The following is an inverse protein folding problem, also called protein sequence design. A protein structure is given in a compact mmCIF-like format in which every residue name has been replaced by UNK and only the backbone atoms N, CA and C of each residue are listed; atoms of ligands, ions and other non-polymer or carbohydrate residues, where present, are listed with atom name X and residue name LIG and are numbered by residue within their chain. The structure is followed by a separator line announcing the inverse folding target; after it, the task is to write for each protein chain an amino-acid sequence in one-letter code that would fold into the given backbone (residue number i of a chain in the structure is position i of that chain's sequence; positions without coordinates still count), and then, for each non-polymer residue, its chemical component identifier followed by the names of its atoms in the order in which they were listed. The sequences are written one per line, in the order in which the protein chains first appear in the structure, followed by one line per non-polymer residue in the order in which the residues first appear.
data_IF_220850633816
#
_entry.id   IF_220850633816
#
_cell.length_a   1.000
_cell.length_b   1.000
_cell.length_c   1.000
_cell.angle_alpha   90.00
_cell.angle_beta   90.00
_cell.angle_gamma   90.00
#
_symmetry.space_group_name_H-M   'P 1'
#
loop_
_entity.id
_entity.type
_entity.pdbx_description
1 polymer ?
#
# COMPACT_ATOMS: atom_id res chain seq x y z
N UNK A 1 4.91 18.24 23.81
CA UNK A 1 5.22 18.71 22.29
C UNK A 1 6.32 19.11 22.25
N UNK A 2 6.67 20.36 22.02
CA UNK A 2 7.92 20.41 21.96
C UNK A 2 9.07 20.41 21.92
N UNK A 3 9.60 19.53 22.69
CA UNK A 3 10.55 18.36 22.39
C UNK A 3 10.40 17.28 21.70
N UNK A 4 9.27 17.06 20.96
CA UNK A 4 9.23 16.11 19.79
C UNK A 4 9.26 16.90 18.41
N UNK A 5 8.73 18.06 18.58
CA UNK A 5 8.50 19.13 17.20
C UNK A 5 10.39 19.36 17.18
N UNK A 6 10.98 19.39 18.53
CA UNK A 6 12.17 19.43 18.18
C UNK A 6 13.33 18.63 17.28
N UNK A 7 12.24 17.26 18.24
CA UNK A 7 13.52 16.24 17.56
C UNK A 7 13.25 15.68 16.37
N UNK A 8 11.79 16.02 15.64
CA UNK A 8 11.73 15.74 14.47
C UNK A 8 11.70 16.61 13.36
N UNK A 9 12.34 17.94 13.52
CA UNK A 9 12.89 18.81 12.51
C UNK A 9 14.28 18.90 11.64
N UNK A 10 14.78 17.49 12.22
CA UNK A 10 15.61 16.90 11.15
C UNK A 10 14.97 15.83 10.42
N UNK A 11 13.46 15.96 10.24
CA UNK A 11 12.73 14.54 9.63
C UNK A 11 11.92 15.14 8.58
N UNK A 12 12.33 14.59 7.52
CA UNK A 12 11.00 15.20 5.95
C UNK A 12 9.57 14.64 6.37
N UNK A 13 8.96 15.54 6.82
CA UNK A 13 7.12 15.59 7.20
C UNK A 13 6.70 16.18 5.80
N UNK A 14 5.94 15.14 5.32
CA UNK A 14 5.01 15.44 4.03
C UNK A 14 3.96 16.53 4.13
N UNK A 15 4.08 17.38 3.63
CA UNK A 15 2.66 18.63 3.76
C UNK A 15 1.20 18.01 4.05
N UNK A 16 1.31 17.17 3.06
CA UNK A 16 -0.19 16.05 3.22
C UNK A 16 -0.50 15.45 4.43
N UNK A 17 0.58 15.11 4.90
CA UNK A 17 0.38 14.68 6.61
C UNK A 17 0.18 15.22 7.79
N UNK A 18 0.32 16.84 7.34
CA UNK A 18 -0.35 18.08 8.03
C UNK A 18 -1.25 18.62 7.71
N UNK A 19 -2.10 18.19 6.43
CA UNK A 19 -3.03 18.99 5.69
C UNK A 19 -4.17 18.35 5.84
N UNK A 20 -5.45 19.30 6.50
CA UNK A 20 -6.37 19.00 6.34
C UNK A 20 -7.39 18.46 4.77
N UNK A 21 -7.58 17.79 4.41
CA UNK A 21 -8.11 17.63 3.10
C UNK A 21 -9.31 16.83 3.48
N UNK A 22 -10.96 17.88 3.11
CA UNK A 22 -12.35 16.81 3.26
C UNK A 22 -12.51 15.93 2.63
N UNK A 23 -12.08 15.68 1.64
CA UNK A 23 -12.53 14.69 0.54
C UNK A 23 -12.17 13.44 1.16
N UNK A 24 -10.60 13.47 1.81
CA UNK A 24 -10.43 12.04 2.53
C UNK A 24 -11.47 11.07 3.32
N UNK A 25 -12.92 11.82 3.78
CA UNK A 25 -14.05 11.17 4.02
C UNK A 25 -14.63 10.58 3.31
N UNK A 26 -14.53 10.57 2.03
CA UNK A 26 -15.35 9.74 0.87
C UNK A 26 -14.24 8.30 0.37
N UNK A 27 -13.37 8.74 0.85
CA UNK A 27 -12.45 7.79 0.48
C UNK A 27 -11.17 7.35 1.64
N UNK A 28 -11.94 6.44 2.55
CA UNK A 28 -11.07 6.73 4.06
C UNK A 28 -9.82 6.05 3.67
N UNK A 29 -8.41 6.59 3.83
CA UNK A 29 -6.98 5.99 3.67
C UNK A 29 -6.77 6.36 5.24
N UNK A 30 -6.50 5.29 5.78
CA UNK A 30 -5.47 5.08 7.22
C UNK A 30 -4.52 6.23 6.87
N UNK A 31 -3.88 7.09 7.83
CA UNK A 31 -2.88 8.00 7.72
C UNK A 31 -1.40 7.48 7.18
N UNK A 32 -1.09 5.85 7.70
CA UNK A 32 0.28 5.11 7.15
C UNK A 32 0.18 5.26 5.56
N UNK A 33 -1.15 4.77 5.33
CA UNK A 33 -1.40 4.27 3.69
C UNK A 33 -1.22 6.34 2.97
N UNK A 34 -1.97 6.81 3.70
CA UNK A 34 -1.70 8.53 3.10
C UNK A 34 -0.46 9.00 2.93
N UNK A 35 0.47 8.57 3.92
CA UNK A 35 1.66 9.28 3.98
C UNK A 35 3.02 8.47 2.71
N UNK A 36 2.32 7.10 2.54
CA UNK A 36 3.26 5.76 1.74
C UNK A 36 2.53 6.28 0.44
N UNK A 37 1.46 6.86 0.27
CA UNK A 37 1.22 6.60 -0.58
C UNK A 37 1.39 8.16 -1.66
N UNK A 38 1.65 9.08 -1.12
CA UNK A 38 1.66 10.25 -1.55
C UNK A 38 2.73 10.45 -1.51
N UNK A 39 3.94 10.14 -0.97
CA UNK A 39 5.61 10.15 -0.95
C UNK A 39 5.38 9.44 -2.61
N UNK A 40 4.59 8.14 -2.76
CA UNK A 40 5.32 7.23 -3.90
C UNK A 40 4.63 8.41 -5.48
N UNK A 41 3.32 9.13 -4.94
CA UNK A 41 2.84 10.28 -5.84
C UNK A 41 3.98 10.84 -6.08
N UNK A 42 4.69 11.86 -5.32
CA UNK A 42 5.54 12.71 -5.34
C UNK A 42 6.92 12.11 -6.05
N UNK A 43 7.54 11.12 -5.93
CA UNK A 43 8.46 10.28 -6.42
C UNK A 43 8.08 10.16 -8.25
N UNK A 44 6.76 10.25 -8.58
CA UNK A 44 6.28 10.42 -9.57
C UNK A 44 6.32 11.33 -10.50
N UNK A 45 6.39 12.77 -9.51
CA UNK A 45 5.59 13.82 -10.43
C UNK A 45 4.08 13.64 -10.47
N UNK A 46 3.79 13.37 -9.43
CA UNK A 46 1.78 13.43 -9.96
C UNK A 46 1.15 13.38 -8.57
N UNK A 47 1.29 14.68 -8.26
CA UNK A 47 0.28 14.85 -6.93
C UNK A 47 -0.31 16.13 -7.50
N UNK A 48 -0.56 16.86 -8.65
CA UNK A 48 -1.41 17.56 -8.89
C UNK A 48 -2.78 16.50 -9.60
N UNK A 49 -2.17 14.96 -9.61
CA UNK A 49 -3.80 14.43 -9.54
C UNK A 49 -4.00 14.03 -7.88
N UNK A 50 -3.80 14.45 -7.53
CA UNK A 50 -4.09 13.76 -5.92
C UNK A 50 -5.33 13.36 -6.16
N UNK A 51 -6.75 14.82 -5.99
CA UNK A 51 -8.22 14.79 -5.68
C UNK A 51 -8.44 14.30 -6.98
N UNK A 52 -8.06 13.71 -7.92
CA UNK A 52 -8.51 12.54 -9.05
C UNK A 52 -8.17 11.34 -8.08
N UNK A 53 -7.63 11.21 -7.99
CA UNK A 53 -7.34 9.95 -7.20
C UNK A 53 -8.00 9.42 -6.44
N UNK A 54 -8.63 10.29 -5.34
CA UNK A 54 -9.14 9.99 -4.45
C UNK A 54 -10.53 9.63 -4.80
N UNK A 55 -10.92 10.54 -5.99
CA UNK A 55 -12.12 10.32 -6.56
C UNK A 55 -12.43 9.13 -7.03
N UNK A 56 -11.33 8.50 -7.69
CA UNK A 56 -11.19 7.75 -8.06
C UNK A 56 -11.06 6.19 -7.48
N UNK A 57 -10.67 6.34 -6.00
CA UNK A 57 -10.38 5.47 -4.80
C UNK A 57 -12.00 4.91 -4.11
N UNK A 58 -12.92 5.91 -4.01
CA UNK A 58 -13.94 5.68 -3.54
C UNK A 58 -14.97 4.71 -4.69
N UNK A 59 -14.90 5.24 -5.85
CA UNK A 59 -15.20 3.71 -6.99
C UNK A 59 -14.51 2.46 -6.77
N UNK A 60 -13.34 2.34 -6.63
CA UNK A 60 -12.61 0.85 -5.98
C UNK A 60 -12.96 0.57 -4.97
N UNK A 61 -13.08 1.43 -4.11
CA UNK A 61 -13.96 0.60 -2.74
C UNK A 61 -15.06 0.05 -2.78
N UNK A 62 -15.96 1.05 -3.38
CA UNK A 62 -17.39 0.42 -3.28
C UNK A 62 -17.88 -0.56 -4.67
N UNK A 63 -17.01 -0.45 -5.79
CA UNK A 63 -17.26 -1.68 -6.98
C UNK A 63 -16.39 -2.73 -6.26
N UNK A 64 -15.48 -2.77 -5.77
CA UNK A 64 -14.63 -3.67 -4.90
C UNK A 64 -14.97 -4.30 -3.98
N UNK A 65 -16.76 -3.97 -3.36
CA UNK A 65 -17.41 -4.81 -2.16
C UNK A 65 -16.60 -4.79 -0.56
N UNK A 66 -15.62 -3.17 -0.85
CA UNK A 66 -15.82 -3.12 0.88
C UNK A 66 -14.57 -3.89 1.53
N UNK A 67 -13.99 -4.39 1.11
CA UNK A 67 -13.17 -4.91 1.89
C UNK A 67 -12.09 -4.02 2.71
N UNK A 68 -12.07 -4.61 3.97
CA UNK A 68 -11.39 -3.77 4.91
C UNK A 68 -10.10 -3.16 5.01
N UNK A 69 -10.35 -1.76 4.83
CA UNK A 69 -9.05 -1.38 4.24
C UNK A 69 -8.00 -1.17 5.91
N UNK A 70 -7.52 -2.04 5.40
CA UNK A 70 -5.79 -2.36 6.40
C UNK A 70 -5.04 -3.02 5.14
N UNK A 71 -3.48 -2.96 5.66
CA UNK A 71 -2.41 -3.86 4.61
C UNK A 71 -3.01 -4.54 5.05
N UNK A 72 -2.76 -5.17 3.15
CA UNK A 72 -2.34 -4.36 2.18
C UNK A 72 -3.40 -4.03 1.86
N UNK A 73 -4.57 -4.14 1.91
CA UNK A 73 -6.00 -4.18 0.88
C UNK A 73 -5.83 -2.13 0.45
N UNK A 74 -5.75 -1.73 1.57
CA UNK A 74 -5.82 -0.44 1.18
C UNK A 74 -4.48 0.41 -0.20
N UNK A 75 -3.39 0.08 0.17
CA UNK A 75 -2.61 -0.11 -1.41
C UNK A 75 -3.72 -0.82 -2.79
N UNK A 76 -4.26 -1.73 -2.48
CA UNK A 76 -4.84 -2.35 -3.52
C UNK A 76 -6.04 -1.32 -3.92
N UNK A 77 -6.58 -0.62 -3.22
CA UNK A 77 -7.06 0.84 -3.71
C UNK A 77 -6.28 1.68 -4.03
N UNK A 78 -5.75 2.05 -3.67
CA UNK A 78 -4.87 3.22 -4.19
C UNK A 78 -4.28 3.02 -5.40
N UNK A 79 -3.82 1.55 -5.52
CA UNK A 79 -3.10 1.29 -6.69
C UNK A 79 -4.16 1.16 -8.01
N UNK A 80 -5.00 0.31 -7.65
CA UNK A 80 -6.68 0.57 -8.89
C UNK A 80 -6.77 2.17 -9.07
N UNK A 81 -6.77 2.92 -7.99
CA UNK A 81 -7.51 4.56 -8.63
C UNK A 81 -6.17 5.04 -9.35
N UNK A 82 -4.92 5.10 -8.35
CA UNK A 82 -3.94 4.97 -9.79
C UNK A 82 -4.15 4.56 -10.89
N UNK A 83 -4.33 3.35 -11.32
CA UNK A 83 -4.43 3.14 -12.89
C UNK A 83 -5.64 3.45 -13.61
N UNK A 84 -7.03 3.90 -12.72
CA UNK A 84 -7.68 4.41 -13.24
C UNK A 84 -7.55 5.71 -13.55
N UNK A 85 -6.71 6.91 -12.91
CA UNK A 85 -6.36 7.92 -13.49
C UNK A 85 -5.05 8.08 -14.41
N UNK A 86 -3.92 7.12 -14.38
CA UNK A 86 -3.07 6.95 -15.49
C UNK A 86 -3.47 6.50 -17.12
N UNK A 87 -4.61 5.40 -16.79
CA UNK A 87 -4.77 4.78 -18.09
C UNK A 87 -5.83 4.40 -18.22
N UNK A 88 -7.08 5.14 -17.38
CA UNK A 88 -8.45 5.33 -17.93
C UNK A 88 -9.09 4.35 -16.99
N UNK A 89 -10.70 4.43 -16.52
CA UNK A 89 -11.17 3.97 -15.55
C UNK A 89 -11.08 2.22 -16.49
N UNK A 90 -10.78 1.64 -15.36
CA UNK A 90 -11.08 -0.07 -15.57
C UNK A 90 -9.93 -0.60 -16.82
N UNK A 91 -9.02 0.08 -17.18
CA UNK A 91 -8.36 -0.29 -17.98
C UNK A 91 -7.43 -1.30 -18.02
N UNK A 92 -7.52 -0.91 -16.67
CA UNK A 92 -5.64 -1.75 -16.10
C UNK A 92 -5.89 -2.62 -14.94
N UNK A 93 -6.23 -3.34 -14.35
CA UNK A 93 -6.56 -3.89 -13.67
C UNK A 93 -5.26 -4.18 -12.50
N UNK A 94 -5.13 -3.34 -11.48
CA UNK A 94 -3.69 -3.39 -10.31
C UNK A 94 -4.04 -5.37 -9.98
N UNK A 95 -2.98 -6.00 -9.90
CA UNK A 95 -3.02 -7.82 -9.92
C UNK A 95 -3.50 -7.67 -7.99
N UNK A 96 -3.11 -6.93 -7.44
CA UNK A 96 -3.91 -6.83 -5.67
C UNK A 96 -5.41 -7.18 -5.88
N UNK A 97 -5.90 -5.76 -6.08
CA UNK A 97 -7.18 -5.49 -6.71
C UNK A 97 -8.14 -6.25 -7.28
N UNK A 98 -7.05 -6.72 -8.36
CA UNK A 98 -7.62 -8.13 -8.94
C UNK A 98 -8.13 -9.45 -8.35
N UNK A 99 -7.58 -9.74 -7.68
CA UNK A 99 -7.36 -10.77 -7.37
C UNK A 99 -8.19 -10.59 -5.60
N UNK A 100 -8.37 -9.63 -4.95
CA UNK A 100 -9.44 -9.20 -4.11
C UNK A 100 -10.22 -9.59 -4.65
N UNK A 101 -10.78 -9.13 -5.64
CA UNK A 101 -12.50 -8.95 -5.96
C UNK A 101 -12.73 -10.47 -6.63
N UNK A 102 -11.78 -11.46 -7.61
CA UNK A 102 -12.04 -12.00 -7.62
C UNK A 102 -11.76 -13.30 -6.61
N UNK A 103 -12.11 -13.07 -5.26
CA UNK A 103 -11.94 -13.77 -4.03
C UNK A 103 -10.80 -14.52 -3.45
N UNK A 104 -9.31 -14.43 -4.04
CA UNK A 104 -8.40 -14.97 -3.71
C UNK A 104 -7.82 -14.70 -2.09
N UNK A 105 -8.49 -13.13 -1.66
CA UNK A 105 -7.81 -13.06 -0.05
C UNK A 105 -9.37 -13.42 0.87
N UNK A 106 -10.04 -14.01 -0.06
CA UNK A 106 -11.24 -13.92 1.25
C UNK A 106 -12.27 -13.03 1.14
N UNK A 107 -13.56 -13.01 1.55
CA UNK A 107 -14.92 -12.57 0.83
C UNK A 107 -14.91 -11.40 1.63
N UNK A 108 -15.20 -10.74 0.42
CA UNK A 108 -15.34 -8.84 0.86
C UNK A 108 -17.13 -9.21 1.61
N UNK A 109 -17.14 -7.88 2.26
CA UNK A 109 -18.29 -7.41 2.69
C UNK A 109 -19.38 -7.45 2.24
N UNK A 110 -19.06 -6.61 1.21
CA UNK A 110 -20.11 -6.83 0.20
C UNK A 110 -19.81 -7.32 -1.25
N UNK A 111 -20.55 -8.37 -1.53
CA UNK A 111 -20.41 -8.86 -3.10
C UNK A 111 -19.64 -7.63 -4.25
N UNK A 112 -18.63 -7.87 -4.49
CA UNK A 112 -18.25 -6.83 -5.90
C UNK A 112 -18.83 -6.79 -7.25
N UNK A 113 -19.00 -5.61 -8.08
CA UNK A 113 -19.17 -5.67 -9.18
C UNK A 113 -19.10 -6.66 -10.01
N UNK A 114 -20.29 -7.01 -10.93
CA UNK A 114 -20.40 -8.34 -11.69
C UNK A 114 -19.44 -7.73 -12.98
N UNK A 115 -19.44 -6.53 -13.23
CA UNK A 115 -18.65 -6.19 -14.25
C UNK A 115 -16.91 -6.18 -14.05
N UNK A 116 -16.61 -5.44 -12.48
CA UNK A 116 -15.40 -5.30 -12.21
C UNK A 116 -14.71 -7.00 -12.20
N UNK A 117 -15.97 -8.23 -11.55
CA UNK A 117 -15.10 -9.48 -11.05
C UNK A 117 -15.16 -9.75 -12.84
N UNK A 118 -15.94 -9.31 -13.78
CA UNK A 118 -15.68 -10.22 -14.79
C UNK A 118 -14.58 -9.28 -15.76
N UNK A 119 -14.03 -8.08 -15.45
CA UNK A 119 -13.00 -7.27 -16.49
C UNK A 119 -11.51 -7.64 -15.27
N UNK A 120 -11.57 -8.01 -14.09
CA UNK A 120 -10.99 -8.72 -13.61
C UNK A 120 -10.31 -9.75 -13.77
N UNK A 121 -10.88 -11.09 -14.12
CA UNK A 121 -11.15 -11.83 -14.53
C UNK A 121 -10.13 -12.32 -15.81
N UNK A 122 -10.68 -11.79 -16.86
CA UNK A 122 -10.35 -11.46 -18.00
C UNK A 122 -8.99 -11.30 -18.19
N UNK A 123 -8.70 -9.97 -17.42
CA UNK A 123 -6.99 -8.81 -17.48
C UNK A 123 -6.03 -9.72 -16.73
N UNK A 124 -6.63 -10.64 -15.73
CA UNK A 124 -5.79 -11.69 -14.79
C UNK A 124 -5.57 -12.99 -15.62
N UNK A 125 -6.38 -13.55 -15.83
CA UNK A 125 -6.38 -15.04 -16.46
C UNK A 125 -6.77 -15.86 -15.52
N UNK A 126 -7.76 -15.41 -14.32
CA UNK A 126 -8.20 -15.96 -12.89
C UNK A 126 -9.91 -16.21 -13.30
N UNK A 127 -10.01 -17.40 -12.54
CA UNK A 127 -11.45 -17.17 -12.71
C UNK A 127 -11.52 -16.99 -10.92
N UNK A 128 -12.85 -16.55 -10.42
CA UNK A 128 -13.50 -16.40 -9.41
C UNK A 128 -13.77 -17.50 -8.35
N UNK A 129 -13.25 -17.09 -7.32
CA UNK A 129 -12.98 -18.35 -6.38
C UNK A 129 -13.92 -18.30 -4.97
N UNK A 130 -13.97 -19.26 -4.19
CA UNK A 130 -14.60 -18.74 -3.10
C UNK A 130 -13.80 -19.89 -2.08
N UNK A 131 -12.64 -20.86 -2.96
CA UNK A 131 -12.10 -21.24 -2.05
C UNK A 131 -11.18 -20.54 -0.49
N UNK A 132 -11.13 -20.78 0.45
CA UNK A 132 -10.21 -20.55 1.74
C UNK A 132 -9.07 -20.12 0.96
N UNK A 133 -8.67 -19.28 1.87
CA UNK A 133 -7.19 -18.32 1.56
C UNK A 133 -5.87 -19.74 2.04
N UNK A 134 -6.34 -20.24 2.90
CA UNK A 134 -5.70 -21.06 3.70
C UNK A 134 -5.20 -22.17 2.74
N UNK A 135 -6.64 -22.95 1.79
CA UNK A 135 -6.60 -23.94 1.25
C UNK A 135 -5.74 -23.21 -0.49
N UNK A 136 -5.72 -22.05 -0.62
CA UNK A 136 -5.33 -21.86 -1.77
C UNK A 136 -3.74 -21.65 -1.58
N UNK A 137 -3.25 -21.13 -0.38
CA UNK A 137 -1.74 -21.32 -0.12
C UNK A 137 -1.31 -22.37 0.67
N UNK A 138 -1.78 -23.09 0.65
CA UNK A 138 -1.20 -24.85 0.92
C UNK A 138 -1.12 -25.85 -0.50
N UNK A 139 -1.60 -25.03 -1.33
CA UNK A 139 -1.11 -25.79 -2.73
C UNK A 139 -0.33 -25.05 -3.13
N UNK A 140 0.25 -23.91 -2.79
CA UNK A 140 1.44 -23.02 -3.50
C UNK A 140 2.77 -23.70 -2.92
N UNK A 141 3.19 -24.27 -3.86
CA UNK A 141 4.23 -24.84 -4.01
C UNK A 141 5.55 -23.82 -3.74
N UNK A 142 5.50 -22.81 -3.86
CA UNK A 142 6.26 -21.40 -3.54
C UNK A 142 6.45 -20.94 -2.09
N UNK A 143 5.53 -21.38 -1.46
CA UNK A 143 5.40 -21.22 0.18
C UNK A 143 5.47 -22.22 1.12
N UNK A 144 5.51 -21.49 1.97
CA UNK A 144 5.47 -22.74 3.54
C UNK A 144 7.25 -23.00 3.80
N UNK A 145 7.01 -23.59 5.23
CA UNK A 145 8.10 -23.98 5.63
C UNK A 145 9.23 -24.69 4.93
N UNK A 146 9.43 -25.51 4.03
CA UNK A 146 10.33 -26.34 3.41
C UNK A 146 10.75 -25.40 2.44
N UNK A 147 9.96 -24.46 1.62
CA UNK A 147 10.66 -23.44 0.78
C UNK A 147 11.73 -22.88 1.85
N UNK A 148 11.15 -21.93 3.00
CA UNK A 148 12.27 -21.24 3.80
C UNK A 148 13.27 -21.68 4.32
N UNK A 149 13.30 -23.18 4.42
CA UNK A 149 14.35 -23.85 5.10
C UNK A 149 15.16 -24.23 3.92
N UNK A 150 14.60 -24.54 2.76
CA UNK A 150 15.52 -24.26 1.47
C UNK A 150 16.18 -23.40 1.37
N UNK A 151 15.96 -21.87 1.14
CA UNK A 151 16.05 -20.73 0.95
C UNK A 151 17.32 -20.74 2.33
N UNK A 152 17.09 -20.84 3.59
CA UNK A 152 18.16 -20.50 4.28
C UNK A 152 19.09 -21.49 3.82
N UNK A 153 18.87 -22.88 3.60
CA UNK A 153 20.04 -23.63 3.30
C UNK A 153 20.87 -23.39 1.95
N UNK A 154 20.21 -22.80 1.00
CA UNK A 154 21.19 -21.77 -0.14
C UNK A 154 21.79 -21.32 0.29
N UNK A 155 21.25 -20.23 1.17
CA UNK A 155 22.05 -18.89 1.92
C UNK A 155 23.04 -19.18 2.11
N UNK A 156 23.56 -20.55 3.13
CA UNK A 156 24.15 -21.06 4.51
C UNK A 156 23.90 -20.24 5.68
N UNK A 157 23.01 -20.11 5.82
CA UNK A 157 21.87 -19.55 7.25
C UNK A 157 21.52 -21.14 8.06
N UNK A 158 21.45 -20.39 9.34
CA UNK A 158 21.09 -21.48 10.08
C UNK A 158 20.19 -21.86 10.35
N UNK A 159 18.78 -23.05 10.15
CA UNK A 159 17.91 -23.31 10.32
C UNK A 159 17.13 -23.04 11.70
N UNK A 160 16.84 -22.01 12.36
CA UNK A 160 16.20 -22.30 13.60
C UNK A 160 14.57 -21.77 12.86
N UNK A 161 13.73 -21.66 14.34
CA UNK A 161 12.49 -21.47 14.34
C UNK A 161 12.03 -20.01 13.74
N UNK A 162 13.45 -19.14 14.42
CA UNK A 162 13.27 -17.72 14.11
C UNK A 162 13.41 -17.24 12.83
N UNK A 163 15.11 -17.53 12.24
CA UNK A 163 15.32 -17.55 10.61
C UNK A 163 14.34 -18.10 10.00
N UNK A 164 13.63 -19.22 9.94
CA UNK A 164 12.19 -20.02 8.76
C UNK A 164 11.39 -19.36 8.91
N UNK A 165 11.24 -18.22 9.63
CA UNK A 165 9.83 -17.36 9.89
C UNK A 165 9.75 -15.94 9.08
N UNK A 166 11.44 -15.52 9.76
CA UNK A 166 11.84 -14.30 8.90
C UNK A 166 11.86 -14.65 7.50
N UNK A 167 12.54 -15.90 6.87
CA UNK A 167 12.81 -16.59 5.52
C UNK A 167 11.33 -16.58 4.74
N UNK A 168 10.39 -17.15 5.41
CA UNK A 168 8.98 -17.50 5.01
C UNK A 168 8.04 -16.09 5.38
N UNK A 169 8.31 -14.73 6.05
CA UNK A 169 7.53 -14.01 5.95
C UNK A 169 7.79 -12.71 5.16
N UNK A 170 9.60 -12.58 4.79
CA UNK A 170 10.60 -11.68 4.43
C UNK A 170 11.19 -11.89 3.21
N UNK A 171 10.71 -13.50 2.97
CA UNK A 171 11.31 -13.52 1.57
C UNK A 171 12.84 -13.46 1.38
N UNK A 172 13.25 -13.21 0.09
CA UNK A 172 14.52 -12.46 0.18
C UNK A 172 15.39 -11.21 0.55
N UNK A 173 14.43 -10.69 1.10
CA UNK A 173 14.94 -9.53 2.14
C UNK A 173 14.88 -9.74 3.21
N UNK A 174 14.33 -11.06 3.63
CA UNK A 174 14.66 -11.35 4.77
C UNK A 174 16.03 -12.36 5.04
N UNK A 175 16.26 -12.93 3.64
CA UNK A 175 17.24 -13.96 4.06
C UNK A 175 18.99 -12.61 3.78
N UNK A 176 18.79 -11.24 3.01
CA UNK A 176 19.75 -10.50 2.90
C UNK A 176 19.71 -9.53 4.49
N UNK A 177 18.57 -9.58 4.97
CA UNK A 177 18.84 -8.89 6.66
C UNK A 177 19.67 -10.17 7.22
N UNK A 178 19.58 -11.21 7.40
CA UNK A 178 20.01 -12.55 8.21
C UNK A 178 21.42 -12.98 7.92
N UNK A 179 21.62 -12.45 6.22
CA UNK A 179 23.25 -12.00 5.92
C UNK A 179 23.94 -11.12 6.46
N UNK A 180 23.32 -9.73 6.54
CA UNK A 180 24.07 -8.30 7.41
C UNK A 180 23.02 -7.40 8.13
N UNK A 181 22.73 -7.54 9.11
CA UNK A 181 21.77 -6.95 9.80
C UNK A 181 21.79 -5.53 9.23
N UNK A 182 23.65 -5.04 9.17
CA UNK A 182 23.42 -3.84 9.07
C UNK A 182 23.00 -3.25 8.13
N UNK A 183 23.17 -3.65 6.96
CA UNK A 183 22.66 -3.25 5.36
C UNK A 183 20.69 -3.33 5.45
N UNK A 184 20.32 -3.27 6.53
CA UNK A 184 18.67 -3.53 6.18
C UNK A 184 18.69 -2.11 6.28
N UNK A 185 17.69 -1.63 5.07
CA UNK A 185 17.15 0.15 5.03
C UNK A 185 16.79 0.32 6.39
N UNK A 186 17.14 0.82 6.64
CA UNK A 186 16.53 1.93 7.46
C UNK A 186 15.62 3.05 7.13
N UNK A 187 14.43 2.43 7.15
CA UNK A 187 13.09 3.40 6.81
C UNK A 187 12.37 4.21 7.15
N UNK A 188 13.78 5.21 8.19
CA UNK A 188 13.30 6.33 8.55
C UNK A 188 14.54 7.08 7.44
N UNK A 189 14.02 8.15 6.71
CA UNK A 189 14.82 9.10 6.17
C UNK A 189 14.99 10.32 6.44
N UNK A 190 16.47 10.54 7.07
CA UNK A 190 16.78 12.14 7.18
C UNK A 190 16.27 12.89 6.12
N UNK A 191 15.51 14.29 6.45
CA UNK A 191 15.87 15.28 5.41
C UNK A 191 16.95 15.80 5.10
N UNK A 192 17.25 15.83 3.17
CA UNK A 192 18.40 16.59 3.38
C UNK A 192 17.56 18.42 3.64
N UNK A 193 18.69 18.80 4.78
CA UNK A 193 18.47 19.82 4.95
C UNK A 193 17.51 20.89 4.26
N UNK A 194 16.10 21.23 4.90
CA UNK A 194 15.22 21.31 4.48
C UNK A 194 15.81 23.04 3.58
N UNK A 195 15.33 23.22 2.43
CA UNK A 195 15.27 24.93 1.76
C UNK A 195 14.33 25.52 2.64
N UNK A 196 14.69 26.54 3.25
CA UNK A 196 13.60 27.20 3.96
C UNK A 196 12.74 27.53 3.20
N UNK A 197 11.34 26.86 2.83
CA UNK A 197 9.88 26.89 2.16
C UNK A 197 9.80 28.15 2.39
N UNK A 198 9.51 28.83 1.23
CA UNK A 198 9.29 30.21 0.76
C UNK A 198 8.05 30.37 1.65
N UNK A 199 7.64 31.29 2.37
CA UNK A 199 6.42 31.45 2.99
C UNK A 199 5.66 31.59 2.32
N UNK A 200 4.17 30.50 2.00
CA UNK A 200 3.14 31.09 1.29
C UNK A 200 2.52 32.24 2.29
N UNK A 201 2.93 33.48 1.52
CA UNK A 201 1.68 34.02 1.71
C UNK A 201 0.29 34.20 2.36
N UNK A 202 -0.24 33.54 3.48
CA UNK A 202 -1.09 32.97 3.50
C UNK A 202 -2.22 34.58 3.06
N UNK A 203 -3.27 34.12 2.72
CA UNK A 203 -4.42 34.74 2.66
C UNK A 203 -4.96 35.16 3.83
N UNK A 204 -5.20 36.16 4.81
CA UNK A 204 -5.89 36.48 5.93
C UNK A 204 -7.24 36.40 5.61
N UNK A 205 -7.89 35.50 6.35
CA UNK A 205 -9.35 35.43 6.42
C UNK A 205 -9.72 36.23 7.70
N UNK A 206 -9.90 37.58 6.83
CA UNK A 206 -11.22 38.39 8.42
C UNK A 206 -12.37 37.99 8.60
N UNK A 207 -12.67 37.47 9.69
CA UNK A 207 -14.07 37.11 9.98
C UNK A 207 -14.63 37.53 10.81
N UNK A 208 -15.34 38.96 10.51
CA UNK A 208 -15.82 39.94 11.11
C UNK A 208 -17.31 39.42 11.79
N UNK A 209 -17.21 39.21 13.05
CA UNK A 209 -18.79 38.72 13.97
C UNK A 209 -19.68 39.93 13.56
#
# INVERSE_FOLDING_TARGET
EQIFRDQMAEYFLPPEATAVNPNIIWAPMPGGALTANTQMMRDNNMMDKYDQMIEEMYDAVRLGGFGTSVTPVSQFYVQQAMNNVMFGKWKKIAPGYGKMVLGYFGKTPVTPDPEIVKIASEQLGLAPTTETVLSINDKDEKKGRAVAEKALADAGLPITDENVFIAASCQEKGIAYLKDPAKAPNGVRKGAAAKPAAASTGNEFTVTV
#
